data_IF_394164795799
#
_entry.id   IF_394164795799
#
_cell.length_a   1.000
_cell.length_b   1.000
_cell.length_c   1.000
_cell.angle_alpha   90.00
_cell.angle_beta   90.00
_cell.angle_gamma   90.00
#
_symmetry.space_group_name_H-M   'P 1'
#
loop_
_entity.id
_entity.type
_entity.pdbx_description
1 polymer ?
#
# COMPACT_ATOMS: atom_id res chain seq x y z
N UNK A 1 9.64 15.18 -5.55
CA UNK A 1 8.39 15.03 -5.89
C UNK A 1 7.47 15.41 -4.90
N UNK A 2 6.68 15.44 -4.39
CA UNK A 2 5.55 15.58 -3.30
C UNK A 2 4.82 14.34 -2.57
N UNK A 3 5.10 13.27 -1.99
CA UNK A 3 4.92 11.90 -1.44
C UNK A 3 3.57 12.11 -1.97
N UNK A 4 2.95 10.79 -2.39
CA UNK A 4 1.61 10.98 -2.82
C UNK A 4 0.88 9.78 -1.72
N UNK A 5 -0.09 10.06 -0.97
CA UNK A 5 -0.43 9.25 -0.13
C UNK A 5 -1.16 8.17 -0.88
N UNK A 6 -0.72 7.13 -1.36
CA UNK A 6 -1.26 6.05 -1.93
C UNK A 6 -1.50 4.80 -0.50
N UNK A 7 -2.80 4.01 -1.20
CA UNK A 7 -2.70 2.95 -0.36
C UNK A 7 -3.42 2.03 -0.85
N UNK A 8 -3.48 0.65 -0.35
CA UNK A 8 -3.91 -0.46 -0.94
C UNK A 8 -5.36 -1.08 -1.29
N UNK A 9 -6.09 -1.70 -1.70
CA UNK A 9 -7.25 -2.32 -1.40
C UNK A 9 -7.15 -3.76 -2.48
N UNK A 10 -6.85 -5.01 -1.82
CA UNK A 10 -7.11 -6.36 -2.41
C UNK A 10 -8.59 -6.80 -2.68
N UNK A 11 -8.94 -7.86 -3.37
CA UNK A 11 -10.23 -8.12 -3.69
C UNK A 11 -9.50 -9.80 -3.26
N UNK A 12 -10.06 -10.52 -2.38
CA UNK A 12 -9.45 -11.72 -2.01
C UNK A 12 -10.45 -12.47 -2.96
N UNK A 13 -10.37 -14.00 -3.60
CA UNK A 13 -11.48 -14.64 -3.71
C UNK A 13 -12.49 -15.40 -2.54
N UNK A 14 -13.65 -15.36 -2.77
CA UNK A 14 -14.74 -15.36 -2.63
C UNK A 14 -15.44 -14.56 -1.30
N UNK A 15 -14.73 -13.65 -1.23
CA UNK A 15 -14.50 -12.05 -0.82
C UNK A 15 -15.33 -11.00 -1.84
N UNK A 16 -16.24 -10.31 -0.96
CA UNK A 16 -16.76 -9.10 -2.01
C UNK A 16 -16.45 -7.65 -1.36
N UNK A 17 -15.99 -7.79 -0.33
CA UNK A 17 -15.31 -6.25 0.26
C UNK A 17 -14.00 -6.12 -0.38
N UNK A 18 -13.21 -5.09 -0.41
CA UNK A 18 -11.89 -4.18 -0.70
C UNK A 18 -11.63 -4.10 0.66
N UNK A 19 -10.15 -5.34 0.79
CA UNK A 19 -9.89 -5.16 2.10
C UNK A 19 -9.09 -3.88 1.85
N UNK A 20 -8.66 -2.80 2.25
CA UNK A 20 -7.54 -1.91 2.08
C UNK A 20 -7.00 -1.28 3.22
N UNK A 21 -5.60 -1.93 2.97
CA UNK A 21 -4.47 -0.96 3.94
C UNK A 21 -3.86 -0.42 3.61
N UNK A 22 -3.49 0.71 4.81
CA UNK A 22 -3.07 1.73 5.63
C UNK A 22 -2.44 2.05 6.08
N UNK A 23 -1.45 3.68 6.64
CA UNK A 23 -1.15 3.72 7.81
C UNK A 23 -2.15 4.33 8.47
N UNK A 24 -2.19 4.16 9.44
CA UNK A 24 -3.48 5.23 10.33
C UNK A 24 -2.93 6.59 10.23
N UNK A 25 -4.07 6.98 10.22
CA UNK A 25 -3.47 9.36 9.98
C UNK A 25 -3.35 9.80 11.22
N UNK A 26 -3.88 9.22 12.36
CA UNK A 26 -4.03 9.43 13.68
C UNK A 26 -2.40 9.46 13.74
N UNK A 27 -1.64 8.74 13.83
CA UNK A 27 -0.17 7.95 14.34
C UNK A 27 0.97 8.44 12.87
N UNK A 28 0.12 8.27 11.83
CA UNK A 28 1.06 8.07 10.60
C UNK A 28 2.52 7.13 10.94
N UNK A 29 2.18 6.18 11.28
CA UNK A 29 2.94 4.89 11.71
C UNK A 29 2.33 3.37 11.72
N UNK A 30 1.34 3.51 12.70
CA UNK A 30 0.75 1.83 12.23
C UNK A 30 0.02 1.51 11.51
N UNK A 31 0.49 0.67 11.14
CA UNK A 31 -0.22 0.21 9.80
C UNK A 31 -1.80 -0.69 10.00
N UNK A 32 -3.09 -0.25 9.61
CA UNK A 32 -4.05 -0.80 9.91
C UNK A 32 -5.01 -1.49 8.58
N UNK A 33 -5.31 -2.73 8.61
CA UNK A 33 -6.58 -2.94 7.78
C UNK A 33 -7.83 -2.78 8.02
N UNK A 34 -8.88 -2.11 6.76
CA UNK A 34 -10.03 -1.85 7.20
C UNK A 34 -10.71 -2.97 5.71
N UNK A 35 -12.43 -2.97 5.92
CA UNK A 35 -12.80 -3.45 5.14
C UNK A 35 -14.15 -2.43 4.41
N UNK A 36 -13.99 -1.81 3.37
CA UNK A 36 -14.37 -0.80 2.42
C UNK A 36 -15.13 -1.15 1.38
N UNK A 37 -16.38 -0.78 0.99
CA UNK A 37 -16.80 -0.15 -0.40
C UNK A 37 -16.72 0.91 -1.08
N UNK A 38 -16.26 0.86 -2.69
CA UNK A 38 -15.95 1.92 -3.58
C UNK A 38 -17.29 2.26 -4.25
N UNK A 39 -17.68 3.24 -4.21
CA UNK A 39 -18.48 3.85 -5.27
C UNK A 39 -18.36 4.01 -6.66
N UNK A 40 -17.12 4.60 -6.91
CA UNK A 40 -16.42 4.62 -8.26
C UNK A 40 -15.10 4.43 -8.03
N UNK A 41 -14.96 3.54 -9.12
CA UNK A 41 -13.50 2.91 -9.21
C UNK A 41 -13.24 3.02 -10.88
N UNK A 42 -12.54 3.86 -10.81
CA UNK A 42 -11.47 4.46 -12.26
C UNK A 42 -10.50 3.22 -12.92
N UNK A 43 -10.06 3.58 -14.04
CA UNK A 43 -9.02 2.55 -14.69
C UNK A 43 -7.92 3.39 -13.96
N UNK A 44 -7.00 2.20 -13.84
CA UNK A 44 -5.67 2.51 -13.45
C UNK A 44 -4.55 3.69 -14.65
N UNK A 45 -5.25 3.53 -16.29
CA UNK A 45 -4.30 4.17 -17.00
C UNK A 45 -4.65 5.79 -16.89
N UNK A 46 -5.32 6.20 -15.25
CA UNK A 46 -6.00 7.60 -15.58
C UNK A 46 -4.74 7.66 -14.15
N UNK A 47 -4.84 6.83 -14.02
CA UNK A 47 -4.18 7.50 -11.94
C UNK A 47 -2.67 8.80 -12.52
N UNK A 48 -1.53 8.54 -13.13
CA UNK A 48 -0.88 9.42 -13.69
C UNK A 48 -1.01 10.60 -13.62
N UNK A 49 -2.41 10.75 -14.88
CA UNK A 49 -3.01 11.84 -14.94
C UNK A 49 -3.97 12.47 -14.18
N UNK A 50 -4.49 11.70 -13.22
CA UNK A 50 -5.21 12.68 -12.14
C UNK A 50 -4.51 12.94 -11.03
N UNK A 51 -3.36 12.48 -10.65
CA UNK A 51 -2.46 12.89 -9.45
C UNK A 51 -2.03 13.83 -10.27
N UNK A 52 -0.79 13.80 -11.70
CA UNK A 52 -0.63 15.27 -11.97
C UNK A 52 -1.93 16.82 -11.81
N UNK A 53 -2.44 15.90 -12.42
CA UNK A 53 -4.14 17.12 -12.47
C UNK A 53 -4.11 17.83 -11.22
N UNK A 54 -4.56 16.62 -9.83
CA UNK A 54 -4.19 17.38 -8.62
C UNK A 54 -3.58 18.09 -8.03
N UNK A 55 -1.59 17.47 -8.88
CA UNK A 55 -0.91 18.34 -8.19
C UNK A 55 -0.72 19.85 -8.84
N UNK A 56 -1.36 20.11 -9.63
CA UNK A 56 -1.76 22.07 -10.70
C UNK A 56 -2.57 21.95 -10.55
N UNK A 57 -3.39 21.44 -9.05
CA UNK A 57 -5.23 22.38 -8.93
C UNK A 57 -5.96 22.43 -10.27
N UNK A 58 -5.55 22.05 -10.82
CA UNK A 58 -6.55 21.32 -11.90
C UNK A 58 -8.27 20.36 -11.32
N UNK A 59 -7.93 19.67 -10.82
CA UNK A 59 -8.78 18.96 -10.07
C UNK A 59 -9.66 19.87 -9.34
N UNK A 60 -10.89 20.26 -8.85
CA UNK A 60 -11.63 21.20 -8.20
C UNK A 60 -12.69 20.20 -7.20
N UNK A 61 -12.28 18.57 -6.92
CA UNK A 61 -13.30 17.29 -6.83
C UNK A 61 -12.82 18.12 -5.34
N UNK A 62 -13.67 17.99 -4.06
CA UNK A 62 -13.11 17.41 -2.89
C UNK A 62 -12.29 15.61 -3.01
N UNK A 63 -11.34 16.40 -2.30
CA UNK A 63 -10.11 14.80 -2.05
C UNK A 63 -10.57 14.07 -1.37
N UNK A 64 -11.93 13.28 -1.89
CA UNK A 64 -12.15 12.14 -1.60
C UNK A 64 -11.05 11.32 -1.68
N UNK A 65 -10.98 9.77 -0.88
CA UNK A 65 -10.07 9.07 -1.78
C UNK A 65 -10.54 8.83 -3.31
N UNK A 66 -9.92 8.08 -4.38
CA UNK A 66 -9.66 7.71 -5.55
C UNK A 66 -9.89 6.61 -5.83
N UNK A 67 -10.24 6.09 -6.35
CA UNK A 67 -9.74 4.27 -6.54
C UNK A 67 -9.62 3.69 -7.86
N UNK A 68 -8.66 2.99 -7.79
CA UNK A 68 -7.88 3.06 -9.49
C UNK A 68 -7.87 1.31 -9.40
N UNK A 69 -8.26 0.95 -10.42
CA UNK A 69 -8.82 -0.51 -11.07
C UNK A 69 -7.27 -0.93 -11.64
N UNK A 70 -6.39 -1.85 -10.61
CA UNK A 70 -5.10 -1.92 -11.61
C UNK A 70 -4.82 -3.66 -12.04
N UNK A 71 -6.20 -4.07 -11.85
CA UNK A 71 -6.45 -5.71 -11.95
C UNK A 71 -5.52 -6.27 -13.55
N UNK A 72 -6.10 -5.28 -14.43
CA UNK A 72 -5.18 -5.65 -15.78
C UNK A 72 -3.99 -5.09 -16.13
N UNK A 73 -3.04 -4.88 -15.12
CA UNK A 73 -2.03 -3.76 -15.26
C UNK A 73 -0.65 -4.76 -15.54
N UNK A 74 0.37 -4.37 -16.09
CA UNK A 74 1.34 -5.70 -16.04
C UNK A 74 2.42 -5.81 -14.91
N UNK A 75 2.01 -3.79 -14.64
CA UNK A 75 2.87 -3.98 -13.30
C UNK A 75 2.53 -4.71 -12.19
N UNK A 76 1.52 -5.33 -12.13
CA UNK A 76 0.79 -6.08 -11.08
C UNK A 76 0.48 -7.23 -11.31
N UNK A 77 1.77 -8.07 -12.42
CA UNK A 77 0.92 -9.23 -13.16
C UNK A 77 1.66 -10.12 -12.17
N UNK A 78 2.75 -10.01 -11.84
CA UNK A 78 3.10 -11.13 -10.78
C UNK A 78 2.64 -11.02 -9.16
N UNK A 79 1.36 -9.89 -9.22
CA UNK A 79 0.66 -9.95 -7.89
C UNK A 79 -0.83 -10.55 -8.13
N UNK A 80 -1.49 -10.18 -9.21
CA UNK A 80 -2.83 -10.85 -9.67
C UNK A 80 -3.02 -11.78 -9.64
N UNK A 81 -3.86 -12.27 -9.26
CA UNK A 81 -4.39 -13.76 -9.23
C UNK A 81 -3.42 -14.88 -8.76
N UNK A 82 -2.26 -14.36 -7.85
CA UNK A 82 -1.35 -14.84 -7.43
C UNK A 82 -1.85 -15.57 -5.91
N UNK A 83 -1.18 -16.45 -5.29
CA UNK A 83 -1.47 -16.57 -4.04
C UNK A 83 -0.49 -15.74 -3.07
N UNK A 84 -1.05 -15.48 -1.70
CA UNK A 84 -0.48 -14.58 -0.69
C UNK A 84 0.02 -15.82 -0.21
N UNK A 85 1.61 -15.97 -0.62
CA UNK A 85 2.43 -17.04 0.68
C UNK A 85 2.15 -16.28 2.06
N UNK A 86 2.89 -14.96 2.37
CA UNK A 86 2.86 -14.89 3.91
C UNK A 86 2.36 -13.62 3.62
N UNK A 87 2.40 -13.10 4.87
CA UNK A 87 2.09 -11.79 4.99
C UNK A 87 3.02 -11.43 6.61
N UNK A 88 4.03 -10.39 6.25
CA UNK A 88 5.06 -9.92 7.05
C UNK A 88 4.62 -8.57 7.83
N UNK A 89 4.73 -8.56 9.19
CA UNK A 89 4.45 -7.30 9.82
C UNK A 89 5.95 -7.15 10.51
N UNK A 90 5.99 -5.60 9.67
CA UNK A 90 7.79 -5.42 10.21
C UNK A 90 7.53 -4.36 11.53
N UNK A 91 8.59 -4.87 12.33
CA UNK A 91 8.53 -4.01 13.48
C UNK A 91 10.12 -3.51 13.80
N UNK A 92 10.48 -2.68 14.65
CA UNK A 92 11.92 -2.25 14.94
C UNK A 92 11.83 -3.16 16.15
N UNK A 93 13.17 -4.34 16.57
CA UNK A 93 13.39 -4.97 17.27
C UNK A 93 13.40 -4.39 18.80
N UNK A 94 13.37 -3.19 18.98
CA UNK A 94 13.05 -2.37 20.80
C UNK A 94 11.56 -1.94 20.67
N UNK A 95 10.46 -1.92 19.72
CA UNK A 95 9.40 -2.26 19.50
C UNK A 95 8.59 -3.26 18.95
N UNK A 96 7.59 -3.31 19.96
CA UNK A 96 6.31 -4.50 19.53
C UNK A 96 5.54 -4.10 18.11
N UNK A 97 5.10 -2.95 17.90
CA UNK A 97 4.02 -2.10 16.96
C UNK A 97 4.68 -2.16 15.82
N UNK A 98 4.06 -2.62 14.52
CA UNK A 98 3.98 -2.67 13.30
C UNK A 98 4.51 -1.35 12.81
N UNK A 99 5.29 -1.21 12.18
CA UNK A 99 5.04 0.19 11.13
C UNK A 99 5.05 -0.16 9.73
N UNK A 100 5.34 -1.24 9.30
CA UNK A 100 4.85 -1.63 8.08
C UNK A 100 4.61 -2.88 7.44
N UNK A 101 3.13 -3.66 6.51
CA UNK A 101 3.39 -4.63 6.08
C UNK A 101 3.54 -5.15 4.87
N UNK A 102 4.43 -5.71 4.67
CA UNK A 102 4.81 -6.79 3.54
C UNK A 102 3.87 -8.51 2.89
N UNK A 103 2.93 -7.92 1.87
CA UNK A 103 2.41 -9.02 1.60
C UNK A 103 3.39 -10.02 0.33
N UNK A 104 3.70 -11.17 0.57
CA UNK A 104 4.18 -11.80 -0.31
C UNK A 104 3.39 -13.10 -1.44
N UNK A 105 4.19 -12.53 -2.85
CA UNK A 105 4.17 -13.49 -3.92
C UNK A 105 4.86 -14.09 -4.13
N UNK A 106 4.52 -15.12 -5.52
CA UNK A 106 5.58 -15.90 -5.65
C UNK A 106 6.94 -15.41 -6.23
N UNK A 107 6.66 -14.26 -6.84
CA UNK A 107 7.57 -13.42 -7.58
C UNK A 107 7.32 -12.39 -7.52
N UNK A 108 6.93 -11.47 -6.34
CA UNK A 108 6.30 -10.43 -5.95
C UNK A 108 6.46 -10.08 -5.18
N UNK A 109 6.39 -8.56 -4.55
CA UNK A 109 5.44 -8.35 -2.71
C UNK A 109 4.93 -7.12 -3.14
N UNK A 110 3.74 -6.39 -1.78
CA UNK A 110 3.27 -5.23 -1.79
C UNK A 110 4.34 -5.22 -0.32
N UNK A 111 4.99 -3.86 -0.45
CA UNK A 111 5.29 -3.38 0.54
C UNK A 111 4.33 -2.09 0.81
N UNK A 112 3.27 -1.89 2.49
CA UNK A 112 2.89 -0.98 2.70
C UNK A 112 3.43 -0.39 4.00
N UNK A 113 4.02 0.92 3.39
CA UNK A 113 5.03 1.57 4.61
C UNK A 113 4.72 3.11 4.90
N UNK A 114 4.88 3.43 5.65
CA UNK A 114 4.48 5.27 6.34
C UNK A 114 5.44 5.76 4.85
N UNK A 115 4.81 7.25 4.82
CA UNK A 115 5.66 8.29 4.12
C UNK A 115 5.32 9.85 4.99
N UNK A 116 5.71 10.45 5.04
CA UNK A 116 5.62 12.32 5.44
C UNK A 116 4.00 12.47 6.01
N UNK A 117 3.19 12.02 4.69
CA UNK A 117 2.19 12.49 4.38
C UNK A 117 0.93 11.28 4.32
N UNK A 118 1.35 10.11 4.87
CA UNK A 118 0.51 8.95 4.96
C UNK A 118 0.95 7.82 4.50
N UNK A 119 0.63 6.83 3.56
CA UNK A 119 0.39 5.68 3.17
C UNK A 119 1.61 5.60 1.70
N UNK A 120 2.88 4.64 1.62
CA UNK A 120 2.92 4.63 0.81
C UNK A 120 3.07 2.87 0.15
N UNK A 121 2.59 2.52 -1.29
CA UNK A 121 2.61 1.01 -1.42
C UNK A 121 4.01 1.00 -2.44
N UNK A 122 5.12 -0.27 -2.45
CA UNK A 122 6.25 -0.65 -3.38
C UNK A 122 5.82 -1.92 -3.73
N UNK A 123 6.05 -1.93 -4.83
CA UNK A 123 6.54 -3.89 -5.56
C UNK A 123 7.65 -3.83 -6.11
N UNK A 124 7.97 -4.89 -6.28
CA UNK A 124 9.56 -5.37 -7.03
C UNK A 124 9.25 -4.92 -8.70
N UNK A 125 8.30 -4.28 -9.20
CA UNK A 125 7.97 -3.52 -10.21
C UNK A 125 7.45 -1.70 -10.58
N UNK A 126 7.11 -1.29 -8.93
CA UNK A 126 6.54 -0.49 -8.93
C UNK A 126 7.17 0.80 -7.54
N UNK A 127 6.86 1.70 -7.68
CA UNK A 127 7.77 2.91 -6.73
C UNK A 127 8.76 2.35 -6.05
N UNK A 128 9.53 1.81 -6.52
CA UNK A 128 11.06 1.22 -6.08
C UNK A 128 11.62 2.59 -5.23
N UNK A 129 11.82 2.94 -4.08
CA UNK A 129 12.56 3.64 -3.68
C UNK A 129 13.02 3.53 -2.33
N UNK A 130 13.18 2.18 -2.25
CA UNK A 130 13.67 0.76 -1.06
C UNK A 130 13.07 1.56 0.26
N UNK A 131 11.54 1.91 0.83
CA UNK A 131 11.12 2.27 1.34
C UNK A 131 11.43 2.32 2.73
N UNK A 132 12.16 0.85 3.48
CA UNK A 132 12.48 0.51 4.18
C UNK A 132 13.60 0.52 4.74
N UNK A 133 14.94 1.18 3.88
CA UNK A 133 16.10 1.77 3.82
C UNK A 133 16.04 3.24 4.76
N UNK A 134 15.02 4.04 4.42
CA UNK A 134 14.91 5.24 5.16
C UNK A 134 14.80 5.08 6.47
N UNK A 135 13.47 4.02 7.32
CA UNK A 135 13.63 3.92 8.41
C UNK A 135 14.61 2.92 8.83
N UNK A 136 15.98 2.45 8.50
CA UNK A 136 16.93 1.53 9.04
C UNK A 136 18.01 2.67 10.14
N UNK A 137 17.04 3.59 9.69
CA UNK A 137 17.86 4.72 10.70
C UNK A 137 17.82 5.14 12.04
N UNK A 138 16.50 4.49 12.19
CA UNK A 138 15.68 4.15 13.53
C UNK A 138 16.02 2.89 14.04
N UNK A 139 16.79 1.84 13.53
CA UNK A 139 16.90 0.53 14.10
C UNK A 139 16.96 -0.29 13.05
N UNK A 140 17.46 -1.13 13.97
CA UNK A 140 17.23 -2.77 13.64
C UNK A 140 15.99 -3.39 13.26
N UNK A 141 15.40 -3.84 12.37
CA UNK A 141 14.17 -4.87 11.97
C UNK A 141 14.04 -5.89 12.34
N UNK A 142 12.80 -6.62 12.52
CA UNK A 142 12.34 -7.93 12.68
C UNK A 142 11.41 -7.70 11.61
N UNK A 143 11.11 -9.05 10.87
CA UNK A 143 9.98 -9.66 9.63
C UNK A 143 9.00 -10.99 10.54
N UNK A 144 8.18 -10.20 10.84
CA UNK A 144 7.32 -11.09 11.87
C UNK A 144 5.84 -11.38 11.10
N UNK A 145 6.27 -13.25 10.49
CA UNK A 145 5.13 -13.61 9.45
C UNK A 145 3.46 -13.61 10.77
N UNK A 146 2.54 -13.01 10.14
CA UNK A 146 1.15 -12.99 10.59
C UNK A 146 1.22 -14.78 11.07
N UNK A 147 1.14 -15.80 10.15
CA UNK A 147 1.19 -16.85 10.57
C UNK A 147 1.72 -17.77 11.49
N UNK A 148 2.62 -16.83 12.11
CA UNK A 148 3.10 -17.31 13.51
C UNK A 148 2.74 -16.38 14.47
N UNK A 149 2.02 -15.68 14.74
CA UNK A 149 1.46 -14.87 15.57
C UNK A 149 0.06 -15.57 16.22
#
# INVERSE_FOLDING_TARGET
MSDVDISIGLIVDEHKSVFHIQIDKDDCWTPIVSETCFDKIFEWCKFLQRIEGWMKDQIDSPLQNEVFNATHESIFGNIVSEDILDIECITQKSEFNPFAIKICFRNDYILVSPISDGTTIETSLFNKLDNLEVFRKLGEFEFVSVSKI
#
